data_IF_561146879338
#
_entry.id   IF_561146879338
#
_cell.length_a   1.000
_cell.length_b   1.000
_cell.length_c   1.000
_cell.angle_alpha   90.00
_cell.angle_beta   90.00
_cell.angle_gamma   90.00
#
_symmetry.space_group_name_H-M   'P 1'
#
loop_
_entity.id
_entity.type
_entity.pdbx_description
1 polymer ?
#
# COMPACT_ATOMS: atom_id res chain seq x y z
N UNK A 1 63.68 41.40 -37.83
CA UNK A 1 65.04 40.33 -37.54
C UNK A 1 64.02 39.40 -36.73
N UNK A 2 64.09 38.14 -36.85
CA UNK A 2 64.27 36.84 -36.18
C UNK A 2 65.01 36.55 -34.88
N UNK A 3 64.51 36.43 -33.72
CA UNK A 3 65.55 35.58 -32.54
C UNK A 3 64.66 34.77 -32.42
N UNK A 4 65.78 33.56 -32.66
CA UNK A 4 65.19 32.12 -32.30
C UNK A 4 64.71 31.99 -30.68
N UNK A 5 63.86 31.24 -30.12
CA UNK A 5 63.98 30.86 -28.94
C UNK A 5 64.43 29.00 -29.17
N UNK A 6 65.60 29.10 -28.12
CA UNK A 6 66.43 27.63 -27.59
C UNK A 6 65.65 27.40 -26.29
N UNK A 7 65.76 25.73 -26.90
CA UNK A 7 65.42 24.60 -25.73
C UNK A 7 66.19 25.05 -24.18
N UNK A 8 65.97 24.35 -23.35
CA UNK A 8 66.35 23.86 -22.02
C UNK A 8 65.42 23.37 -21.25
N UNK A 9 64.72 22.17 -21.05
CA UNK A 9 65.02 21.00 -21.03
C UNK A 9 64.89 20.82 -19.12
N UNK A 10 64.09 19.69 -18.89
CA UNK A 10 64.12 18.75 -17.19
C UNK A 10 63.33 19.50 -16.46
N UNK A 11 62.55 18.91 -16.06
CA UNK A 11 62.65 17.62 -14.59
C UNK A 11 61.20 17.22 -14.01
N UNK A 12 60.85 15.64 -13.99
CA UNK A 12 60.02 15.14 -12.94
C UNK A 12 58.49 15.76 -12.20
N UNK A 13 57.89 14.78 -12.93
CA UNK A 13 57.02 14.39 -12.47
C UNK A 13 56.55 14.22 -11.09
N UNK A 14 55.68 15.12 -10.58
CA UNK A 14 55.41 14.26 -9.42
C UNK A 14 53.71 14.37 -9.59
N UNK A 15 52.47 13.12 -9.85
CA UNK A 15 51.43 12.78 -9.62
C UNK A 15 50.90 12.97 -8.49
N UNK A 16 49.95 13.54 -8.26
CA UNK A 16 49.05 13.66 -6.91
C UNK A 16 48.31 12.39 -7.03
N UNK A 17 48.77 11.35 -6.39
CA UNK A 17 47.52 9.83 -5.85
C UNK A 17 46.27 10.64 -5.57
N UNK A 18 45.63 10.70 -6.46
CA UNK A 18 44.18 10.88 -6.07
C UNK A 18 43.84 9.61 -5.30
N UNK A 19 42.82 10.03 -4.30
CA UNK A 19 41.85 8.80 -3.39
C UNK A 19 40.92 8.20 -4.70
N UNK A 20 41.43 7.01 -4.77
CA UNK A 20 40.15 6.19 -5.00
C UNK A 20 39.27 6.49 -4.41
N UNK A 21 37.68 7.14 -4.78
CA UNK A 21 36.78 7.48 -4.49
C UNK A 21 35.86 6.52 -4.82
N UNK A 22 35.90 5.40 -4.32
CA UNK A 22 34.38 4.10 -3.99
C UNK A 22 33.01 4.99 -4.10
N UNK A 23 32.78 5.71 -5.67
CA UNK A 23 31.60 6.23 -5.57
C UNK A 23 30.19 5.54 -4.94
N UNK A 24 29.15 5.27 -4.16
CA UNK A 24 28.31 4.29 -3.93
C UNK A 24 27.67 4.16 -5.12
N UNK A 25 27.42 2.91 -5.41
CA UNK A 25 26.32 2.72 -6.24
C UNK A 25 25.30 3.08 -5.97
N UNK A 26 24.35 3.72 -6.25
CA UNK A 26 23.19 3.76 -5.87
C UNK A 26 22.12 3.12 -6.74
N UNK A 27 21.50 2.03 -5.80
CA UNK A 27 20.74 1.18 -6.18
C UNK A 27 19.31 1.50 -6.89
N UNK A 28 19.85 1.92 -8.25
CA UNK A 28 18.57 2.06 -9.18
C UNK A 28 17.72 1.24 -9.68
N UNK A 29 18.59 -0.12 -9.62
CA UNK A 29 17.36 -0.98 -10.24
C UNK A 29 16.06 -1.67 -9.26
N UNK A 30 16.19 -1.46 -8.45
CA UNK A 30 14.66 -1.59 -7.27
C UNK A 30 13.38 -1.11 -7.70
N UNK A 31 13.67 0.03 -8.44
CA UNK A 31 12.09 1.38 -8.79
C UNK A 31 11.61 0.66 -9.93
N UNK A 32 12.24 0.25 -10.82
CA UNK A 32 11.53 -0.35 -12.40
C UNK A 32 10.89 -1.57 -11.93
N UNK A 33 11.13 -2.47 -11.38
CA UNK A 33 10.71 -3.66 -11.18
C UNK A 33 9.18 -3.60 -10.22
N UNK A 34 9.26 -2.06 -9.42
CA UNK A 34 7.68 -1.87 -8.40
C UNK A 34 6.90 -1.72 -9.48
N UNK A 35 7.77 -0.49 -10.52
CA UNK A 35 6.45 0.40 -11.09
C UNK A 35 5.73 -1.31 -12.40
N UNK A 36 5.94 -2.48 -12.42
CA UNK A 36 5.90 -3.13 -13.38
C UNK A 36 4.58 -3.92 -12.38
N UNK A 37 4.31 -3.85 -11.31
CA UNK A 37 3.15 -4.86 -10.86
C UNK A 37 1.95 -4.04 -11.37
N UNK A 38 0.70 -4.25 -11.48
CA UNK A 38 -0.37 -2.85 -11.78
C UNK A 38 -0.83 -2.41 -10.17
N UNK A 39 -1.24 -1.72 -9.86
CA UNK A 39 -1.84 -1.33 -8.50
C UNK A 39 -2.93 -1.66 -8.16
N UNK A 40 -2.85 -2.22 -7.09
CA UNK A 40 -4.03 -2.97 -6.71
C UNK A 40 -5.23 -2.14 -6.79
N UNK A 41 -6.45 -2.56 -6.88
CA UNK A 41 -7.96 -2.27 -6.67
C UNK A 41 -9.13 -3.15 -6.38
N UNK A 42 -9.67 -2.04 -6.10
CA UNK A 42 -10.86 -2.63 -5.46
C UNK A 42 -12.46 -2.02 -6.40
N UNK A 43 -12.74 -3.23 -6.78
CA UNK A 43 -13.71 -3.00 -7.68
C UNK A 43 -15.16 -3.51 -7.20
N UNK A 44 -15.50 -3.70 -5.81
CA UNK A 44 -16.30 -4.19 -4.98
C UNK A 44 -16.90 -3.79 -3.54
N UNK A 45 -17.35 -3.36 -3.28
CA UNK A 45 -16.79 -3.42 -1.46
C UNK A 45 -19.05 -3.31 -0.96
N UNK A 46 -18.79 -4.42 -0.15
CA UNK A 46 -20.89 -4.83 -0.09
C UNK A 46 -20.55 -4.92 1.26
N UNK A 47 -21.71 -5.09 1.90
CA UNK A 47 -22.27 -5.44 2.93
C UNK A 47 -23.86 -6.51 3.39
N UNK A 48 -24.38 -7.49 3.73
CA UNK A 48 -25.27 -7.76 4.09
C UNK A 48 -25.93 -6.94 4.91
N UNK A 49 -26.65 -6.33 4.67
CA UNK A 49 -27.80 -5.24 5.74
C UNK A 49 -28.47 -5.90 6.43
N UNK A 50 -28.68 -6.00 8.22
CA UNK A 50 -29.30 -6.21 9.33
C UNK A 50 -29.84 -5.50 9.39
N UNK A 51 -30.96 -5.57 9.85
CA UNK A 51 -32.65 -5.13 10.53
C UNK A 51 -32.22 -4.25 11.58
N UNK A 52 -31.12 -4.65 12.32
CA UNK A 52 -30.76 -3.60 13.50
C UNK A 52 -28.62 -3.82 13.75
N UNK A 53 -27.98 -2.72 14.40
CA UNK A 53 -26.92 -2.64 14.85
C UNK A 53 -26.78 -2.64 16.05
N UNK A 54 -27.11 -4.04 16.85
CA UNK A 54 -26.93 -4.48 18.40
C UNK A 54 -25.95 -5.27 18.41
N UNK A 55 -25.31 -5.53 19.78
CA UNK A 55 -23.93 -6.61 20.53
C UNK A 55 -24.80 -7.72 20.10
N UNK A 56 -23.84 -8.84 19.72
CA UNK A 56 -24.45 -9.65 18.73
C UNK A 56 -24.75 -10.18 17.41
N UNK A 57 -25.04 -9.33 16.99
CA UNK A 57 -25.60 -8.73 15.32
C UNK A 57 -24.02 -9.09 14.49
N UNK A 58 -24.11 -9.96 13.59
CA UNK A 58 -23.10 -10.43 12.41
C UNK A 58 -23.43 -9.62 11.11
N UNK A 59 -22.19 -8.70 10.61
CA UNK A 59 -22.00 -8.18 9.83
C UNK A 59 -21.34 -8.66 8.97
N UNK A 60 -21.69 -9.14 7.48
CA UNK A 60 -21.18 -10.16 6.78
C UNK A 60 -20.71 -9.19 5.64
N UNK A 61 -19.09 -8.97 5.37
CA UNK A 61 -18.71 -8.34 4.51
C UNK A 61 -18.52 -9.00 3.41
N UNK A 62 -18.61 -8.33 1.96
CA UNK A 62 -17.93 -9.08 0.80
C UNK A 62 -17.08 -8.26 0.43
N UNK A 63 -15.39 -8.17 -0.18
CA UNK A 63 -15.09 -7.15 -1.49
C UNK A 63 -14.66 -7.89 -1.94
N UNK A 64 -14.42 -7.62 -3.39
CA UNK A 64 -13.95 -7.59 -4.57
C UNK A 64 -12.72 -7.27 -5.23
N UNK A 65 -11.63 -7.27 -5.67
CA UNK A 65 -10.21 -6.63 -5.64
C UNK A 65 -9.34 -7.52 -6.46
N UNK A 66 -7.72 -6.90 -6.25
CA UNK A 66 -6.41 -7.71 -6.66
C UNK A 66 -6.22 -8.51 -5.88
N UNK A 67 -6.19 -10.26 -6.38
CA UNK A 67 -6.20 -11.59 -5.94
C UNK A 67 -4.56 -11.38 -5.22
N UNK A 68 -4.29 -11.89 -4.40
CA UNK A 68 -3.34 -12.76 -3.42
C UNK A 68 -3.03 -11.22 -2.46
N UNK A 69 -4.16 -10.16 -1.90
CA UNK A 69 -3.64 -9.33 -1.21
C UNK A 69 -4.60 -9.25 -0.01
N UNK A 70 -4.20 -8.97 1.38
CA UNK A 70 -4.31 -8.75 2.44
C UNK A 70 -5.56 -7.47 2.43
N UNK A 71 -6.63 -7.81 2.58
CA UNK A 71 -8.18 -7.10 3.12
C UNK A 71 -8.43 -7.11 4.09
N UNK A 72 -8.78 -5.47 4.55
CA UNK A 72 -9.11 -5.39 6.00
C UNK A 72 -10.36 -4.28 6.20
N UNK A 73 -11.43 -4.16 6.75
CA UNK A 73 -12.35 -3.55 7.02
C UNK A 73 -12.44 -2.75 8.38
N UNK A 74 -12.20 -1.68 8.24
CA UNK A 74 -12.37 -0.89 9.47
C UNK A 74 -13.91 0.05 9.69
N UNK A 75 -14.19 -0.13 10.77
CA UNK A 75 -15.45 0.57 10.79
C UNK A 75 -15.53 1.73 12.15
N UNK A 76 -16.32 2.61 11.75
CA UNK A 76 -16.12 3.75 13.03
C UNK A 76 -17.06 3.13 13.71
N UNK A 77 -16.51 3.56 14.73
CA UNK A 77 -17.15 2.97 16.22
C UNK A 77 -16.83 1.26 16.18
N UNK A 78 -16.19 0.82 15.61
CA UNK A 78 -15.92 -0.77 16.13
C UNK A 78 -14.81 -0.13 17.75
N UNK A 79 -14.24 -1.21 17.93
CA UNK A 79 -13.30 -1.63 18.94
C UNK A 79 -11.88 -2.46 18.11
N UNK A 80 -12.06 -3.02 17.16
CA UNK A 80 -11.38 -3.75 16.55
C UNK A 80 -11.44 -3.86 14.66
N UNK A 81 -10.60 -3.93 14.20
CA UNK A 81 -10.83 -4.04 12.90
C UNK A 81 -10.86 -5.74 12.14
N UNK A 82 -11.98 -5.65 11.13
CA UNK A 82 -11.76 -7.17 10.82
C UNK A 82 -11.09 -7.29 9.68
N UNK A 83 -10.07 -8.40 9.70
CA UNK A 83 -9.33 -9.18 8.31
C UNK A 83 -10.78 -9.88 7.50
N UNK A 84 -10.40 -9.54 6.51
CA UNK A 84 -11.00 -10.24 5.51
C UNK A 84 -9.86 -11.33 4.75
N UNK A 85 -10.75 -12.52 4.49
CA UNK A 85 -10.12 -13.89 3.97
C UNK A 85 -10.48 -13.92 2.20
N UNK A 86 -9.39 -14.45 1.59
CA UNK A 86 -9.80 -14.22 -0.04
C UNK A 86 -9.88 -16.20 0.13
N UNK A 87 -11.23 -15.90 -0.11
CA UNK A 87 -11.74 -17.51 -0.43
C UNK A 87 -11.73 -18.14 -1.65
N UNK A 88 -11.84 -16.72 -2.73
CA UNK A 88 -11.73 -17.40 -4.29
C UNK A 88 -10.89 -16.24 -4.53
N UNK A 89 -10.29 -16.39 -5.82
CA UNK A 89 -9.13 -15.76 -6.73
C UNK A 89 -9.87 -13.81 -6.80
N UNK A 90 -9.25 -13.17 -5.90
CA UNK A 90 -9.57 -11.77 -5.81
C UNK A 90 -11.01 -11.46 -4.93
N UNK A 91 -11.73 -12.81 -4.48
CA UNK A 91 -12.73 -12.40 -3.71
C UNK A 91 -12.59 -12.82 -2.21
N UNK A 92 -13.12 -11.57 -1.35
CA UNK A 92 -12.80 -11.43 0.11
C UNK A 92 -13.63 -11.34 0.75
N UNK A 93 -14.02 -12.47 2.34
CA UNK A 93 -15.26 -12.03 2.75
C UNK A 93 -14.34 -12.28 3.65
N UNK A 94 -15.91 -11.53 5.06
CA UNK A 94 -15.44 -12.11 6.48
C UNK A 94 -16.58 -11.81 7.12
N UNK A 95 -16.82 -11.96 8.95
CA UNK A 95 -18.11 -11.59 9.25
C UNK A 95 -17.06 -10.79 10.26
N UNK A 96 -18.17 -9.65 11.01
CA UNK A 96 -17.65 -8.90 12.07
C UNK A 96 -19.02 -9.08 12.82
N UNK A 97 -18.74 -9.53 14.43
CA UNK A 97 -19.65 -9.56 15.25
C UNK A 97 -19.69 -7.81 15.83
N UNK A 98 -20.52 -7.23 15.88
CA UNK A 98 -21.16 -6.34 17.08
C UNK A 98 -20.69 -6.88 18.40
N UNK A 99 -19.67 -5.70 18.79
CA UNK A 99 -19.02 -5.79 20.46
C UNK A 99 -20.03 -5.11 21.72
N UNK A 100 -20.32 -5.17 22.74
CA UNK A 100 -20.83 -4.47 24.13
C UNK A 100 -20.27 -3.37 23.90
N UNK A 101 -19.03 -3.30 23.46
CA UNK A 101 -18.12 -1.70 23.93
C UNK A 101 -17.86 -0.78 22.47
N UNK A 102 -18.72 -1.74 20.85
CA UNK A 102 -18.76 -0.98 19.97
C UNK A 102 -20.04 0.19 20.18
N UNK A 103 -19.55 1.16 19.35
CA UNK A 103 -20.37 2.06 18.91
C UNK A 103 -20.73 2.34 17.78
N UNK A 104 -21.24 1.19 16.95
CA UNK A 104 -21.57 1.12 15.57
C UNK A 104 -23.07 1.88 15.57
N UNK A 105 -23.24 2.88 14.64
CA UNK A 105 -24.59 3.58 14.14
C UNK A 105 -24.82 3.57 12.61
N UNK A 106 -26.03 3.66 12.24
CA UNK A 106 -26.55 3.58 10.82
C UNK A 106 -25.78 4.35 10.00
N UNK A 107 -25.09 5.42 10.16
CA UNK A 107 -24.48 6.22 9.73
C UNK A 107 -22.84 6.29 10.13
N UNK A 108 -22.59 5.02 10.45
CA UNK A 108 -21.33 4.89 10.56
C UNK A 108 -20.19 4.33 9.31
N UNK A 109 -19.01 4.86 9.07
CA UNK A 109 -18.29 4.95 7.88
C UNK A 109 -17.68 3.81 8.34
N UNK A 110 -17.96 2.94 7.10
CA UNK A 110 -16.53 1.83 6.90
C UNK A 110 -16.00 1.65 5.65
N UNK A 111 -14.32 1.64 5.72
CA UNK A 111 -13.57 1.39 5.08
C UNK A 111 -13.31 0.49 4.70
N UNK A 112 -12.53 -0.42 3.39
CA UNK A 112 -11.78 -1.16 3.57
C UNK A 112 -10.35 -1.01 2.59
N UNK A 113 -9.39 -1.91 2.91
CA UNK A 113 -8.30 -1.60 2.57
C UNK A 113 -7.74 -2.59 2.21
N UNK A 114 -7.39 -2.66 0.59
CA UNK A 114 -6.68 -4.59 0.09
C UNK A 114 -5.32 -3.86 -0.07
N UNK A 115 -4.14 -4.18 0.74
CA UNK A 115 -3.10 -4.68 0.47
C UNK A 115 -2.61 -5.49 -0.52
N UNK A 116 -1.52 -5.22 -1.34
CA UNK A 116 -0.83 -6.15 -2.65
C UNK A 116 0.90 -6.01 -2.22
N UNK A 117 1.89 -6.68 -1.36
CA UNK A 117 2.55 -6.23 -1.27
C UNK A 117 2.94 -5.10 -0.70
N UNK A 118 3.70 -3.66 -1.54
CA UNK A 118 3.53 -2.92 -0.46
C UNK A 118 2.98 -1.02 -0.84
N UNK A 119 1.95 -1.84 -1.79
CA UNK A 119 1.13 -1.13 -2.35
C UNK A 119 -0.72 -1.36 -1.57
N UNK A 120 -1.47 -0.30 -1.81
CA UNK A 120 -2.86 -0.04 -0.88
C UNK A 120 -3.79 0.61 -1.84
N UNK A 121 -5.07 -0.03 -2.12
CA UNK A 121 -6.17 0.29 -2.47
C UNK A 121 -7.17 0.78 -1.51
N UNK A 122 -7.80 1.74 -1.30
CA UNK A 122 -8.86 1.73 -0.42
C UNK A 122 -10.46 2.28 -0.83
N UNK A 123 -11.33 1.69 -0.61
CA UNK A 123 -12.71 1.76 -0.70
C UNK A 123 -13.14 2.14 0.31
N UNK A 124 -14.50 3.12 0.24
CA UNK A 124 -15.38 2.81 1.38
C UNK A 124 -16.90 2.52 0.91
N UNK A 125 -17.57 1.47 1.71
CA UNK A 125 -19.22 1.13 1.46
C UNK A 125 -19.51 2.14 1.27
N UNK A 126 -20.38 1.76 -0.03
CA UNK A 126 -21.29 3.22 -0.25
C UNK A 126 -22.99 2.28 0.01
N UNK A 127 -23.18 1.34 0.43
CA UNK A 127 -24.29 0.66 1.08
C UNK A 127 -24.68 1.34 2.29
N UNK A 128 -25.79 1.18 3.18
CA UNK A 128 -26.02 1.65 4.60
C UNK A 128 -25.79 0.19 5.17
N UNK A 129 -25.47 0.07 6.57
CA UNK A 129 -25.60 -0.67 7.35
C UNK A 129 -26.86 -1.55 7.97
N UNK A 130 -27.93 -0.83 7.56
CA UNK A 130 -29.58 -1.26 8.32
C UNK A 130 -30.17 -1.48 7.22
N UNK A 131 -31.14 -1.87 6.67
CA UNK A 131 -32.03 -1.89 5.92
C UNK A 131 -33.65 -1.43 6.51
N UNK A 132 -34.12 -0.81 5.35
CA UNK A 132 -34.71 0.59 5.53
C UNK A 132 -36.17 -0.57 5.69
#
# INVERSE_FOLDING_TARGET
>A
MKARKTICSLVCALLPLGPLTLAPMTAHAQHHARDRMPAPDIRGFDVEEVRRLEPGTELHFNLYGTPGGNATVKIDGATRNLRLHELDRGQYAGTYTIGTHDRIRNGSRVTADLRVGDRVASDVLRETLVRD
#
